data_IF_227101917274
#
_entry.id   IF_227101917274
#
_cell.length_a   1.000
_cell.length_b   1.000
_cell.length_c   1.000
_cell.angle_alpha   90.00
_cell.angle_beta   90.00
_cell.angle_gamma   90.00
#
_symmetry.space_group_name_H-M   'P 1'
#
loop_
_entity.id
_entity.type
_entity.pdbx_description
1 polymer ?
#
# COMPACT_ATOMS: atom_id res chain seq x y z
N UNK A 1 8.57 10.91 -8.17
CA UNK A 1 7.07 11.84 -7.40
C UNK A 1 6.38 11.21 -6.24
N UNK A 2 6.63 11.90 -5.22
CA UNK A 2 5.66 11.39 -3.78
C UNK A 2 4.25 12.30 -4.21
N UNK A 3 3.56 11.61 -4.78
CA UNK A 3 1.82 11.65 -4.49
C UNK A 3 1.47 12.01 -3.05
N UNK A 4 1.61 13.39 -2.31
CA UNK A 4 1.09 13.30 -1.08
C UNK A 4 0.00 13.33 -1.19
N UNK A 5 -1.25 12.09 -0.14
CA UNK A 5 -2.23 12.27 -0.54
C UNK A 5 -2.80 13.37 0.78
N UNK A 6 -1.89 12.82 1.77
CA UNK A 6 -2.25 13.79 3.17
C UNK A 6 -1.37 15.27 2.85
N UNK A 7 -2.33 15.93 3.59
CA UNK A 7 -1.27 17.73 3.19
C UNK A 7 -0.29 17.31 4.99
N UNK A 8 0.59 18.08 4.34
CA UNK A 8 1.78 18.24 5.63
C UNK A 8 1.22 18.37 6.97
N UNK A 9 0.10 19.28 7.20
CA UNK A 9 -0.09 19.84 8.78
C UNK A 9 -1.09 18.32 9.18
N UNK A 10 -1.97 17.81 8.05
CA UNK A 10 -2.74 16.67 8.67
C UNK A 10 -1.80 15.48 8.87
N UNK A 11 -0.74 15.41 7.84
CA UNK A 11 -0.27 14.09 8.19
C UNK A 11 0.81 14.20 9.57
N UNK A 12 1.32 15.73 10.01
CA UNK A 12 2.06 15.63 11.22
C UNK A 12 1.02 15.52 12.26
N UNK A 13 -0.20 15.95 12.35
CA UNK A 13 -1.03 16.06 13.31
C UNK A 13 -1.14 14.49 13.56
N UNK A 14 -1.86 13.97 12.22
CA UNK A 14 -1.97 12.05 12.71
C UNK A 14 -0.74 11.57 13.21
N UNK A 15 0.60 12.01 13.32
CA UNK A 15 1.64 11.59 13.88
C UNK A 15 2.24 12.07 14.97
N UNK A 16 0.82 12.61 15.71
CA UNK A 16 1.18 13.05 17.30
C UNK A 16 0.16 12.61 17.66
N UNK A 17 -0.82 12.05 17.39
CA UNK A 17 -2.61 11.76 17.24
C UNK A 17 -2.84 10.20 17.17
N UNK A 18 -2.32 8.89 17.70
CA UNK A 18 -2.21 7.35 17.67
C UNK A 18 -3.78 7.37 17.61
N UNK A 19 -4.63 7.52 18.30
CA UNK A 19 -5.88 7.10 17.95
C UNK A 19 -6.55 7.75 16.66
N UNK A 20 -6.46 9.22 16.58
CA UNK A 20 -6.89 10.06 15.57
C UNK A 20 -6.36 8.91 14.25
N UNK A 21 -4.59 8.64 14.30
CA UNK A 21 -4.48 7.91 12.83
C UNK A 21 -4.97 6.59 13.00
N UNK A 22 -5.34 5.87 13.56
CA UNK A 22 -6.32 4.80 13.58
C UNK A 22 -7.54 4.63 13.23
N UNK A 23 -8.54 5.86 13.48
CA UNK A 23 -9.72 6.06 13.22
C UNK A 23 -9.97 6.75 11.89
N UNK A 24 -8.83 7.35 11.25
CA UNK A 24 -8.80 7.93 10.25
C UNK A 24 -8.48 6.92 9.09
N UNK A 25 -7.54 5.89 9.23
CA UNK A 25 -7.27 4.74 8.88
C UNK A 25 -8.60 3.99 7.99
N UNK A 26 -9.27 3.73 9.31
CA UNK A 26 -10.11 2.98 8.81
C UNK A 26 -11.47 3.70 8.25
N UNK A 27 -11.74 5.10 8.44
CA UNK A 27 -12.77 5.63 7.54
C UNK A 27 -12.48 5.97 6.24
N UNK A 28 -11.46 6.31 6.31
CA UNK A 28 -10.66 6.44 4.50
C UNK A 28 -10.72 4.86 3.99
N UNK A 29 -10.55 3.91 4.61
CA UNK A 29 -9.85 2.91 3.70
C UNK A 29 -11.81 2.46 3.46
N UNK A 30 -12.53 2.50 4.24
CA UNK A 30 -13.70 2.26 4.58
C UNK A 30 -14.36 2.81 3.04
N UNK A 31 -14.57 4.12 3.15
CA UNK A 31 -15.03 5.43 1.94
C UNK A 31 -14.26 5.15 1.08
N UNK A 32 -12.89 4.62 0.54
CA UNK A 32 -11.93 4.25 -0.12
C UNK A 32 -13.00 3.27 -1.22
N UNK A 33 -13.21 1.80 0.01
CA UNK A 33 -13.75 0.64 -0.38
C UNK A 33 -14.98 0.78 -1.06
N UNK A 34 -16.18 1.85 -0.86
CA UNK A 34 -17.24 2.21 -1.20
C UNK A 34 -17.50 2.70 -2.54
N UNK A 35 -16.54 3.53 -2.19
CA UNK A 35 -16.38 3.99 -4.04
C UNK A 35 -15.98 3.25 -5.18
N UNK A 36 -14.97 1.73 -4.47
CA UNK A 36 -14.40 1.18 -5.48
C UNK A 36 -15.60 -0.16 -5.71
N UNK A 37 -16.62 -0.26 -4.72
CA UNK A 37 -17.58 -1.13 -4.81
C UNK A 37 -18.88 -0.32 -6.33
N UNK A 38 -18.50 0.92 -5.92
CA UNK A 38 -19.34 1.43 -6.98
C UNK A 38 -18.93 1.18 -8.47
N UNK A 39 -17.66 1.07 -8.67
CA UNK A 39 -16.48 1.29 -9.85
C UNK A 39 -15.80 2.93 -10.15
N UNK A 40 -16.42 3.57 -8.92
CA UNK A 40 -15.76 5.00 -8.84
C UNK A 40 -14.25 5.34 -7.99
N UNK A 41 -13.54 4.55 -9.29
CA UNK A 41 -12.29 4.74 -8.95
C UNK A 41 -11.47 6.01 -8.86
N UNK A 42 -12.13 7.20 -9.67
CA UNK A 42 -11.06 8.09 -9.22
C UNK A 42 -11.82 8.86 -7.87
N UNK A 43 -13.00 8.46 -7.60
CA UNK A 43 -13.45 8.92 -6.41
C UNK A 43 -12.74 8.13 -5.43
N UNK A 44 -12.78 7.15 -5.41
CA UNK A 44 -11.73 6.52 -4.32
C UNK A 44 -10.34 6.49 -4.24
N UNK A 45 -9.66 7.22 -5.19
CA UNK A 45 -8.32 7.25 -5.33
C UNK A 45 -7.85 7.88 -3.96
N UNK A 46 -8.07 9.28 -3.74
CA UNK A 46 -7.84 9.83 -2.36
C UNK A 46 -7.88 9.59 -1.19
N UNK A 47 -9.00 8.60 -1.06
CA UNK A 47 -9.05 8.29 0.38
C UNK A 47 -8.05 6.94 0.69
N UNK A 48 -7.93 6.27 -0.27
CA UNK A 48 -7.07 5.20 -0.37
C UNK A 48 -5.51 5.26 -0.26
N UNK A 49 -5.37 6.12 -0.95
CA UNK A 49 -4.15 7.56 -0.68
C UNK A 49 -3.84 7.93 0.24
N UNK A 50 -4.81 8.33 1.42
CA UNK A 50 -4.78 8.72 2.54
C UNK A 50 -4.73 7.45 3.40
N UNK A 51 -5.55 6.53 3.20
CA UNK A 51 -5.42 5.09 4.16
C UNK A 51 -4.26 4.66 3.90
N UNK A 52 -3.30 4.62 3.05
CA UNK A 52 -2.15 4.04 2.88
C UNK A 52 -1.22 5.00 3.51
N UNK A 53 -0.87 6.37 3.97
CA UNK A 53 -0.09 7.10 4.14
C UNK A 53 -0.38 7.14 6.01
N UNK A 54 -1.61 6.94 6.08
CA UNK A 54 -2.19 6.65 7.41
C UNK A 54 -1.58 5.41 8.16
N UNK A 55 -1.75 4.33 7.20
CA UNK A 55 -1.29 3.07 7.72
C UNK A 55 0.33 3.05 7.83
N UNK A 56 1.18 3.89 7.04
CA UNK A 56 2.42 4.07 7.30
C UNK A 56 2.80 4.95 8.42
N UNK A 57 1.72 5.86 8.71
CA UNK A 57 2.18 6.75 9.91
C UNK A 57 2.17 5.61 11.35
N UNK A 58 0.83 4.87 11.50
CA UNK A 58 0.56 3.72 12.26
C UNK A 58 1.48 2.55 12.17
N UNK A 59 2.38 2.30 11.60
CA UNK A 59 3.58 2.00 11.53
C UNK A 59 4.54 2.23 11.99
N UNK A 60 4.86 3.77 12.01
CA UNK A 60 5.50 4.70 12.54
C UNK A 60 5.81 4.90 13.98
N UNK A 61 4.21 4.75 14.54
CA UNK A 61 4.48 4.94 15.78
C UNK A 61 4.07 3.72 16.61
N UNK A 62 3.91 2.80 16.06
CA UNK A 62 4.15 1.67 16.57
C UNK A 62 5.09 0.93 17.28
N UNK A 63 5.78 1.16 18.99
CA UNK A 63 6.28 0.77 19.53
C UNK A 63 7.23 -0.50 19.18
N UNK A 64 6.22 -1.60 18.94
CA UNK A 64 6.23 -2.61 18.21
C UNK A 64 5.27 -3.35 17.33
N UNK A 65 5.56 -3.68 16.35
CA UNK A 65 4.97 -4.19 15.17
C UNK A 65 4.22 -5.39 15.60
N UNK A 66 2.71 -5.10 15.64
CA UNK A 66 1.88 -6.45 15.38
C UNK A 66 1.20 -7.21 13.93
N UNK A 67 0.90 -7.94 13.94
CA UNK A 67 0.33 -8.77 12.73
C UNK A 67 -0.57 -8.08 12.15
N UNK A 68 -1.67 -7.24 12.43
CA UNK A 68 -2.80 -6.29 12.32
C UNK A 68 -2.03 -5.06 11.56
N UNK A 69 -1.26 -4.64 12.58
CA UNK A 69 -0.26 -3.24 11.37
C UNK A 69 0.43 -3.63 10.59
N UNK A 70 0.69 -4.85 9.90
CA UNK A 70 1.51 -5.48 9.10
C UNK A 70 0.56 -5.79 7.92
N UNK A 71 -0.43 -6.16 8.28
CA UNK A 71 -1.48 -6.67 7.33
C UNK A 71 -2.56 -5.15 6.73
N UNK A 72 -2.71 -4.35 8.19
CA UNK A 72 -3.49 -3.14 7.23
C UNK A 72 -2.56 -2.22 6.80
N UNK A 73 -1.46 -1.94 6.49
CA UNK A 73 -0.86 -1.35 5.93
C UNK A 73 -0.40 -2.18 4.65
N UNK A 74 -0.38 -3.67 4.33
CA UNK A 74 -0.38 -3.85 3.07
C UNK A 74 -1.02 -4.17 2.40
N UNK A 75 -2.86 -3.93 2.85
CA UNK A 75 -4.20 -4.06 2.34
C UNK A 75 -4.19 -2.90 2.05
N UNK A 76 -3.82 -1.65 2.68
CA UNK A 76 -4.20 -0.47 1.74
C UNK A 76 -3.29 -0.41 0.52
N UNK A 77 -2.08 -0.72 0.84
CA UNK A 77 -1.05 -0.70 -0.77
C UNK A 77 -1.39 -1.65 -1.78
N UNK A 78 -2.46 -2.41 -1.23
CA UNK A 78 -2.21 -3.30 -2.35
C UNK A 78 -4.64 -2.92 -3.17
N UNK A 79 -5.30 -2.08 -2.28
CA UNK A 79 -5.79 -1.66 -2.13
C UNK A 79 -6.05 -0.20 -3.44
N UNK A 80 -4.85 0.37 -3.31
CA UNK A 80 -4.09 2.03 -3.85
C UNK A 80 -4.03 1.49 -5.17
N UNK A 81 -3.15 0.44 -4.90
CA UNK A 81 -2.03 0.31 -6.24
C UNK A 81 -3.14 -0.59 -7.38
N UNK A 82 -4.33 -1.30 -6.71
CA UNK A 82 -5.11 -2.02 -7.67
C UNK A 82 -5.69 -0.64 -7.89
N UNK A 83 -6.38 0.05 -7.41
CA UNK A 83 -7.21 1.62 -7.93
C UNK A 83 -6.57 1.80 -9.31
N UNK A 84 -5.11 2.61 -8.63
CA UNK A 84 -4.15 3.25 -9.70
C UNK A 84 -4.13 2.43 -10.94
N UNK A 85 -3.95 0.81 -11.19
CA UNK A 85 -4.49 -0.16 -11.89
C UNK A 85 -6.00 0.43 -13.06
N UNK A 86 -6.88 0.32 -12.16
CA UNK A 86 -8.17 0.08 -12.52
C UNK A 86 -8.10 2.14 -13.56
N UNK A 87 -7.67 2.53 -12.95
CA UNK A 87 -7.15 4.00 -13.82
C UNK A 87 -6.03 4.26 -14.48
N UNK A 88 -5.58 3.12 -14.98
CA UNK A 88 -4.15 2.82 -16.15
C UNK A 88 -2.89 3.57 -15.99
N UNK A 89 -3.37 3.57 -14.18
CA UNK A 89 -1.77 4.49 -13.63
C UNK A 89 -0.81 2.86 -13.03
N UNK A 90 -0.29 2.51 -13.97
CA UNK A 90 0.60 1.25 -13.85
C UNK A 90 1.81 1.47 -13.36
N UNK A 91 2.59 2.82 -13.81
CA UNK A 91 3.97 3.02 -12.74
C UNK A 91 3.61 3.26 -11.77
N UNK A 92 2.60 4.25 -11.17
CA UNK A 92 1.92 4.91 -9.75
C UNK A 92 2.08 3.28 -8.89
N UNK A 93 1.33 1.92 -9.72
CA UNK A 93 0.65 0.91 -8.97
C UNK A 93 1.99 0.29 -8.78
N UNK A 94 3.12 0.08 -9.52
CA UNK A 94 4.11 -0.70 -9.23
C UNK A 94 4.71 0.27 -7.90
N UNK A 95 5.19 1.43 -8.15
CA UNK A 95 6.06 2.39 -7.43
C UNK A 95 5.55 2.00 -5.77
N UNK A 96 3.91 1.99 -5.87
CA UNK A 96 3.15 1.99 -4.33
C UNK A 96 3.74 0.20 -3.84
N UNK A 97 4.03 -0.60 -4.65
CA UNK A 97 4.00 -2.03 -4.34
C UNK A 97 5.63 -1.92 -4.09
N UNK A 98 6.52 -1.34 -4.50
CA UNK A 98 7.68 -1.48 -4.46
C UNK A 98 7.81 -0.83 -2.84
N UNK A 99 7.69 0.41 -2.72
CA UNK A 99 7.44 1.44 -1.41
C UNK A 99 7.07 0.79 -0.65
N UNK A 100 6.00 -0.01 -0.24
CA UNK A 100 5.58 -1.02 0.76
C UNK A 100 6.09 -2.52 0.82
N UNK A 101 6.75 -2.57 0.09
CA UNK A 101 7.70 -3.89 0.18
C UNK A 101 9.24 -3.41 1.02
N UNK A 102 9.43 -2.21 0.45
CA UNK A 102 11.12 -1.51 1.31
C UNK A 102 10.58 -1.29 2.36
N UNK A 103 9.14 -0.75 2.96
CA UNK A 103 8.67 -0.08 4.19
C UNK A 103 8.67 -1.61 5.30
N UNK A 104 8.54 -2.52 4.49
CA UNK A 104 8.46 -4.02 5.48
C UNK A 104 9.61 -4.25 5.83
N UNK A 105 10.14 -4.79 5.06
CA UNK A 105 11.53 -4.91 4.56
C UNK A 105 12.06 -5.04 6.27
N UNK A 106 12.44 -3.95 6.61
CA UNK A 106 13.62 -3.82 8.16
C UNK A 106 12.63 -4.29 9.19
N UNK A 107 11.30 -4.57 9.02
CA UNK A 107 10.85 -5.17 10.52
C UNK A 107 10.96 -6.61 10.59
N UNK A 108 11.30 -7.34 9.28
CA UNK A 108 11.92 -8.65 9.49
C UNK A 108 12.68 -8.86 10.36
N UNK A 109 13.73 -8.02 10.23
CA UNK A 109 15.23 -8.06 11.16
C UNK A 109 14.95 -7.97 12.67
N UNK A 110 14.11 -6.70 12.73
CA UNK A 110 13.75 -5.87 13.83
C UNK A 110 12.26 -7.19 14.45
N UNK A 111 11.59 -7.94 13.87
CA UNK A 111 10.78 -9.03 14.83
C UNK A 111 11.32 -10.54 14.63
N UNK A 112 13.07 -10.12 14.85
CA UNK A 112 13.59 -11.86 15.04
C UNK A 112 12.55 -13.16 15.85
N UNK A 113 12.44 -12.42 16.75
CA UNK A 113 11.97 -13.10 18.18
C UNK A 113 10.50 -13.58 18.52
N UNK A 114 10.11 -13.18 16.66
CA UNK A 114 8.54 -13.39 17.11
C UNK A 114 8.07 -13.91 15.82
N UNK A 115 8.27 -15.00 15.76
CA UNK A 115 8.10 -15.53 14.46
C UNK A 115 7.13 -16.02 13.61
N UNK A 116 5.81 -15.91 14.54
CA UNK A 116 4.49 -15.80 13.80
C UNK A 116 4.34 -14.32 13.14
N UNK A 117 4.98 -13.22 13.52
CA UNK A 117 4.83 -11.77 13.20
C UNK A 117 6.44 -12.01 11.63
N UNK A 118 7.38 -12.77 11.56
CA UNK A 118 7.41 -12.98 10.61
C UNK A 118 7.53 -13.46 9.76
N UNK A 119 6.46 -14.53 9.89
CA UNK A 119 5.86 -15.04 8.99
C UNK A 119 5.11 -14.26 8.25
N UNK A 120 4.18 -13.37 9.15
CA UNK A 120 3.23 -12.71 8.88
C UNK A 120 3.71 -11.46 7.80
N UNK A 121 4.93 -10.87 7.42
CA UNK A 121 5.93 -10.14 6.89
C UNK A 121 5.96 -10.52 5.94
N UNK A 122 6.69 -12.10 5.73
CA UNK A 122 6.92 -12.19 4.80
C UNK A 122 6.00 -12.66 3.98
N UNK A 123 4.85 -12.99 4.12
CA UNK A 123 3.58 -13.53 3.58
C UNK A 123 3.22 -12.12 2.88
N UNK A 124 3.31 -10.96 4.02
CA UNK A 124 2.90 -9.74 3.28
C UNK A 124 4.03 -9.10 1.92
N UNK A 125 4.63 -9.36 2.44
CA UNK A 125 5.80 -8.94 0.95
C UNK A 125 5.71 -9.79 -0.12
N UNK A 126 5.48 -10.72 0.04
CA UNK A 126 5.42 -11.80 -1.40
C UNK A 126 3.54 -11.13 -1.91
N UNK A 127 2.75 -11.45 -1.25
CA UNK A 127 1.53 -10.65 -1.50
C UNK A 127 1.64 -9.40 -2.81
N UNK A 128 2.40 -8.45 -2.35
CA UNK A 128 3.19 -6.92 -2.58
C UNK A 128 4.10 -7.59 -3.81
N UNK A 129 4.96 -8.40 -4.17
CA UNK A 129 5.58 -9.05 -5.21
C UNK A 129 4.86 -9.11 -6.01
N UNK A 130 4.06 -10.24 -5.50
CA UNK A 130 3.28 -10.96 -7.00
C UNK A 130 2.31 -9.35 -7.83
N UNK A 131 1.58 -8.81 -6.67
CA UNK A 131 1.15 -7.73 -7.17
C UNK A 131 1.97 -6.94 -8.13
N UNK A 132 3.12 -6.58 -7.60
CA UNK A 132 4.02 -5.84 -8.96
C UNK A 132 4.73 -6.78 -9.93
N UNK A 133 4.63 -7.83 -9.68
CA UNK A 133 5.26 -8.98 -10.49
C UNK A 133 4.51 -9.30 -11.59
N UNK A 134 3.16 -9.51 -11.21
CA UNK A 134 1.80 -10.04 -12.44
C UNK A 134 2.30 -8.80 -13.45
N UNK A 135 2.53 -7.49 -13.04
CA UNK A 135 2.44 -6.46 -14.04
C UNK A 135 3.78 -6.38 -14.80
N UNK A 136 5.05 -6.47 -14.23
CA UNK A 136 6.16 -6.84 -15.21
C UNK A 136 6.42 -7.52 -16.12
N UNK A 137 5.56 -9.35 -15.58
CA UNK A 137 5.41 -10.33 -16.63
C UNK A 137 4.74 -9.60 -17.86
N UNK A 138 3.12 -9.07 -17.76
CA UNK A 138 2.95 -8.77 -18.85
C UNK A 138 3.17 -7.71 -19.30
N UNK A 139 3.71 -6.65 -19.30
CA UNK A 139 4.43 -5.67 -19.84
C UNK A 139 5.93 -6.37 -20.87
N UNK A 140 6.77 -7.50 -20.04
CA UNK A 140 7.22 -7.88 -21.17
C UNK A 140 7.18 -8.38 -22.32
N UNK A 141 5.68 -9.29 -22.17
CA UNK A 141 5.09 -10.06 -23.12
C UNK A 141 4.64 -9.20 -23.86
N UNK A 142 4.26 -8.19 -23.63
CA UNK A 142 3.76 -6.74 -24.77
C UNK A 142 4.81 -6.24 -25.54
N UNK A 143 6.13 -5.89 -24.71
CA UNK A 143 7.38 -5.63 -25.40
C UNK A 143 7.69 -6.51 -25.98
N UNK A 144 7.91 -7.75 -25.86
CA UNK A 144 8.41 -8.52 -27.06
C UNK A 144 7.56 -9.28 -28.02
N UNK A 145 6.04 -8.95 -28.37
CA UNK A 145 5.13 -8.86 -29.84
C UNK A 145 5.53 -7.93 -30.39
N UNK A 146 6.16 -6.69 -29.88
CA UNK A 146 6.53 -5.30 -31.02
C UNK A 146 7.75 -5.30 -31.36
N UNK A 147 8.73 -6.38 -30.89
CA UNK A 147 9.86 -6.21 -31.39
C UNK A 147 10.01 -8.04 -32.04
N UNK A 148 8.68 -8.97 -32.02
CA UNK A 148 8.57 -10.07 -33.36
C UNK A 148 8.14 -9.59 -34.85
N UNK A 149 7.98 -8.40 -34.77
CA UNK A 149 7.47 -8.30 -35.99
C UNK A 149 8.31 -7.48 -36.78
N UNK A 150 9.52 -6.85 -36.70
CA UNK A 150 10.27 -6.57 -37.75
C UNK A 150 11.24 -7.39 -38.54
#
# INVERSE_FOLDING_TARGET
MSQNFLCPNHRQWLATNPMAAHTHLRETQDTGQYYREQGAWQQALPYLGCAYETAEIVMTQAERQTSSNVVDFTATAVLLADTLQKLGKRTLSLAVYEQAQKRLKPELTLSYQQPTLQRCIIDCIKSLALGAGFHQKFMHSQLNEEHALH
#
